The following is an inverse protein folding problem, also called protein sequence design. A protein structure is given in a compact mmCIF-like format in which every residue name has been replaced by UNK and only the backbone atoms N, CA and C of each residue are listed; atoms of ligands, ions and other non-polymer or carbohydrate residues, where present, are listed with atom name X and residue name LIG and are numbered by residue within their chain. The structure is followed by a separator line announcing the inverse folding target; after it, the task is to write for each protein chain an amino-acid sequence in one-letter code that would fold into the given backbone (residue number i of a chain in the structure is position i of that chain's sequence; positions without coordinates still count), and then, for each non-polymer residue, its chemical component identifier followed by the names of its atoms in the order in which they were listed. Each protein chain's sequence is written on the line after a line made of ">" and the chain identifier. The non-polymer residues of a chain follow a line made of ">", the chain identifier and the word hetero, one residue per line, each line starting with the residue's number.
data_IF_518976461401
#
_entry.id   IF_518976461401
#
_cell.length_a   1.000
_cell.length_b   1.000
_cell.length_c   1.000
_cell.angle_alpha   90.00
_cell.angle_beta   90.00
_cell.angle_gamma   90.00
#
_symmetry.space_group_name_H-M   'P 1'
#
loop_
_entity.id
_entity.type
_entity.pdbx_description
1 polymer ?
#
# COMPACT_ATOMS: atom_id res chain seq x y z
N UNK A 1 -22.75 -5.24 17.79
CA UNK A 1 -22.99 -4.81 16.40
C UNK A 1 -22.72 -6.03 15.68
N UNK A 2 -23.31 -6.00 14.57
CA UNK A 2 -23.69 -7.76 13.61
C UNK A 2 -22.21 -6.78 12.82
N UNK A 3 -20.88 -7.51 11.91
CA UNK A 3 -20.31 -7.19 11.11
C UNK A 3 -20.84 -6.30 10.23
N UNK A 4 -22.08 -6.65 9.75
CA UNK A 4 -22.35 -5.26 8.68
C UNK A 4 -22.80 -3.78 9.36
N UNK A 5 -23.18 -4.02 10.47
CA UNK A 5 -23.24 -2.89 11.11
C UNK A 5 -22.03 -1.86 11.31
N UNK A 6 -20.94 -3.02 11.95
CA UNK A 6 -19.25 -2.35 12.32
C UNK A 6 -19.03 -2.17 10.61
N UNK A 7 -19.29 -2.62 9.25
CA UNK A 7 -18.68 -2.02 8.37
C UNK A 7 -19.37 -0.74 7.70
N UNK A 8 -20.48 -0.51 8.18
CA UNK A 8 -21.03 0.33 7.73
C UNK A 8 -20.92 1.50 8.77
N UNK A 9 -20.81 1.79 9.89
CA UNK A 9 -19.96 2.66 10.97
C UNK A 9 -18.48 2.75 10.56
N UNK A 10 -17.91 2.40 10.25
CA UNK A 10 -16.76 2.39 9.61
C UNK A 10 -16.21 2.91 8.12
N UNK A 11 -17.10 2.65 7.84
CA UNK A 11 -17.09 3.60 6.20
C UNK A 11 -17.97 5.28 6.64
N UNK A 12 -18.74 5.18 7.62
CA UNK A 12 -19.40 6.61 7.26
C UNK A 12 -18.08 7.69 8.73
N UNK A 13 -17.87 6.71 9.66
CA UNK A 13 -16.59 7.64 10.40
C UNK A 13 -15.51 8.22 9.90
N UNK A 14 -14.93 6.84 8.35
CA UNK A 14 -13.86 7.11 7.65
C UNK A 14 -14.18 7.98 6.87
N UNK A 15 -14.84 8.28 6.24
CA UNK A 15 -15.83 9.48 5.04
C UNK A 15 -16.06 10.53 5.69
N UNK A 16 -16.05 11.00 7.11
CA UNK A 16 -15.67 12.19 7.58
C UNK A 16 -14.99 12.81 8.25
N UNK A 17 -13.57 11.51 8.14
CA UNK A 17 -12.73 11.74 8.51
C UNK A 17 -11.37 11.90 7.16
N UNK A 18 -12.08 11.41 6.38
CA UNK A 18 -10.70 11.49 5.29
C UNK A 18 -11.85 11.58 3.99
N UNK A 19 -12.37 12.87 3.81
CA UNK A 19 -13.48 12.68 2.50
C UNK A 19 -12.48 12.61 0.91
N UNK A 20 -11.39 12.78 0.92
CA UNK A 20 -10.11 12.63 0.46
C UNK A 20 -8.74 11.53 0.44
N UNK A 21 -8.60 11.07 -0.01
CA UNK A 21 -7.52 10.52 0.20
C UNK A 21 -6.43 10.42 -0.93
N UNK A 22 -5.39 11.33 -0.89
CA UNK A 22 -4.51 11.44 -2.17
C UNK A 22 -4.04 10.63 -2.16
N UNK A 23 -2.86 9.83 -3.02
CA UNK A 23 -2.29 8.95 -2.83
C UNK A 23 -1.22 9.01 -2.23
N UNK A 24 -0.15 8.48 -1.33
CA UNK A 24 0.74 9.26 -0.66
C UNK A 24 2.27 8.82 -1.44
N UNK A 25 2.51 8.28 -2.11
CA UNK A 25 3.52 8.37 -2.81
C UNK A 25 3.26 9.30 -4.22
N UNK A 26 4.43 9.99 -4.76
CA UNK A 26 4.46 11.09 -5.71
C UNK A 26 5.41 10.24 -6.77
N UNK A 27 4.23 10.56 -8.16
CA UNK A 27 4.29 9.86 -9.27
C UNK A 27 4.09 10.78 -10.10
N UNK A 28 4.26 10.33 -11.65
CA UNK A 28 3.83 10.65 -12.42
C UNK A 28 2.94 9.58 -13.36
N UNK A 29 3.26 8.46 -13.41
CA UNK A 29 2.66 7.66 -14.53
C UNK A 29 2.89 6.14 -13.85
N UNK A 30 1.92 4.83 -13.98
CA UNK A 30 2.06 3.99 -13.96
C UNK A 30 3.24 2.92 -13.38
N UNK A 31 4.71 3.43 -14.01
CA UNK A 31 5.79 2.60 -14.27
C UNK A 31 6.58 3.85 -12.45
N UNK A 32 6.58 5.01 -13.08
CA UNK A 32 6.78 5.77 -11.47
C UNK A 32 6.22 5.37 -10.25
N UNK A 33 4.76 5.06 -10.25
CA UNK A 33 4.04 4.51 -8.94
C UNK A 33 4.37 3.43 -8.67
N UNK A 34 4.64 2.15 -9.70
CA UNK A 34 5.21 0.56 -9.45
C UNK A 34 6.68 1.08 -8.62
N UNK A 35 7.37 1.40 -9.34
CA UNK A 35 8.96 1.93 -8.51
C UNK A 35 8.78 2.62 -6.57
N UNK A 36 8.15 3.60 -7.09
CA UNK A 36 8.00 4.12 -5.74
C UNK A 36 7.38 2.87 -4.89
N UNK A 37 6.20 2.74 -5.12
CA UNK A 37 5.99 1.22 -4.24
C UNK A 37 6.80 0.25 -3.88
N UNK A 38 7.23 -0.23 -5.25
CA UNK A 38 8.75 -1.27 -4.79
C UNK A 38 9.59 -0.44 -3.64
N UNK A 39 9.81 0.61 -3.50
CA UNK A 39 10.58 1.36 -2.57
C UNK A 39 10.13 1.30 -1.39
N UNK A 40 9.15 1.85 -1.09
CA UNK A 40 7.92 2.06 0.03
C UNK A 40 8.07 0.28 0.97
N UNK A 41 8.18 -0.04 0.17
CA UNK A 41 8.59 -2.18 1.35
C UNK A 41 9.78 -1.88 2.20
N UNK A 42 9.23 -2.21 3.10
CA UNK A 42 9.85 -1.41 4.64
C UNK A 42 10.46 -0.07 4.92
N UNK A 43 10.03 1.28 4.54
CA UNK A 43 10.26 2.00 3.98
C UNK A 43 9.48 3.49 4.55
N UNK A 44 8.99 4.16 4.89
CA UNK A 44 8.20 5.10 4.98
C UNK A 44 8.14 6.28 3.45
N UNK A 45 7.34 6.79 3.28
CA UNK A 45 6.67 7.24 2.35
C UNK A 45 7.33 8.72 1.85
N UNK A 46 7.41 9.31 2.83
CA UNK A 46 8.32 10.83 3.05
C UNK A 46 9.93 10.26 2.58
N UNK A 47 10.31 9.17 3.52
CA UNK A 47 11.84 8.89 2.74
C UNK A 47 12.01 8.73 0.97
N UNK A 48 10.56 7.68 0.53
CA UNK A 48 10.52 7.32 -0.78
C UNK A 48 10.22 9.12 -1.53
N UNK A 49 9.33 9.29 -1.13
CA UNK A 49 8.98 10.76 -1.88
C UNK A 49 10.08 11.70 -1.78
N UNK A 50 11.63 11.45 -1.13
CA UNK A 50 12.76 12.26 -1.08
C UNK A 50 13.42 11.79 -1.81
N UNK A 51 13.35 10.42 -2.31
CA UNK A 51 14.36 10.23 -3.15
C UNK A 51 14.23 9.41 -4.59
N UNK A 52 12.38 9.64 -4.78
CA UNK A 52 12.01 9.37 -6.26
C UNK A 52 12.67 10.41 -6.82
N UNK A 53 12.59 11.68 -6.98
CA UNK A 53 12.47 12.41 -7.83
C UNK A 53 14.45 12.71 -8.20
N UNK A 54 15.60 12.20 -7.42
CA UNK A 54 16.63 11.87 -7.30
C UNK A 54 16.79 10.88 -8.21
N UNK A 55 16.23 9.87 -8.68
CA UNK A 55 15.83 8.33 -9.00
C UNK A 55 15.16 8.91 -10.69
N UNK A 56 14.24 9.67 -10.63
CA UNK A 56 13.27 9.72 -11.70
C UNK A 56 13.80 10.56 -12.54
N UNK A 57 14.97 11.52 -12.55
CA UNK A 57 15.95 12.55 -12.91
C UNK A 57 16.30 11.86 -13.75
N UNK A 58 16.96 10.56 -13.59
CA UNK A 58 17.89 9.84 -14.39
C UNK A 58 17.31 8.74 -15.31
N UNK A 59 16.50 8.15 -14.77
CA UNK A 59 15.50 6.82 -15.30
C UNK A 59 13.61 7.35 -14.95
N UNK A 60 13.37 8.44 -15.74
CA UNK A 60 11.87 8.37 -15.53
C UNK A 60 11.40 6.86 -16.10
N UNK A 61 11.82 6.87 -17.35
CA UNK A 61 11.20 5.58 -18.05
C UNK A 61 11.96 4.41 -17.77
N UNK A 62 11.75 2.73 -18.33
CA UNK A 62 12.21 1.85 -18.05
C UNK A 62 13.59 1.64 -19.27
N UNK A 63 13.62 2.62 -20.27
CA UNK A 63 14.22 2.67 -21.01
C UNK A 63 15.56 3.36 -20.82
N UNK A 64 15.40 4.50 -19.92
CA UNK A 64 16.63 5.45 -19.23
C UNK A 64 16.66 4.42 -18.38
N UNK A 65 16.11 3.75 -17.07
CA UNK A 65 16.13 2.60 -15.56
C UNK A 65 17.60 2.28 -16.46
N UNK A 66 17.10 1.75 -17.61
CA UNK A 66 17.98 0.33 -17.90
C UNK A 66 19.48 0.48 -18.40
N UNK A 67 19.76 1.87 -18.66
CA UNK A 67 21.11 2.66 -19.17
C UNK A 67 21.37 2.58 -17.80
N UNK A 68 21.08 2.91 -16.61
CA UNK A 68 21.87 2.82 -15.16
C UNK A 68 22.07 1.77 -14.51
N UNK A 69 23.39 1.49 -14.04
CA UNK A 69 24.06 0.56 -13.53
C UNK A 69 22.98 0.16 -12.56
N UNK A 70 23.09 -0.87 -11.85
CA UNK A 70 22.57 -1.43 -10.51
C UNK A 70 22.82 -1.19 -9.35
N UNK A 71 24.73 -0.48 -9.37
CA UNK A 71 25.37 0.01 -8.24
C UNK A 71 25.05 1.88 -8.37
N UNK A 72 24.57 2.02 -9.74
CA UNK A 72 24.28 3.96 -9.39
C UNK A 72 22.53 3.75 -9.19
N UNK A 73 21.79 2.58 -9.47
CA UNK A 73 20.33 3.10 -8.99
C UNK A 73 20.49 2.63 -7.18
N UNK A 74 21.20 1.73 -7.05
CA UNK A 74 21.30 1.16 -5.50
C UNK A 74 22.14 2.36 -4.49
N UNK A 75 23.03 3.46 -5.17
CA UNK A 75 23.81 4.18 -4.51
C UNK A 75 22.47 5.55 -4.31
N UNK A 76 21.66 5.80 -5.09
CA UNK A 76 20.32 6.38 -5.20
C UNK A 76 19.84 6.29 -4.19
N UNK A 77 18.90 4.77 -4.60
CA UNK A 77 18.30 4.35 -3.31
C UNK A 77 18.35 3.99 -1.71
N UNK A 78 19.85 3.92 -1.61
CA UNK A 78 20.38 3.43 -0.49
C UNK A 78 19.29 4.30 1.09
N UNK A 79 19.00 4.90 1.00
CA UNK A 79 18.31 5.61 2.29
C UNK A 79 17.01 4.74 2.05
N UNK A 80 16.56 4.47 1.23
CA UNK A 80 15.29 3.35 1.46
C UNK A 80 15.14 1.85 1.58
N UNK A 81 16.60 1.94 2.09
CA UNK A 81 16.95 0.37 2.99
C UNK A 81 16.44 -0.81 1.59
N UNK A 82 17.09 -1.83 2.16
CA UNK A 82 16.93 -3.17 1.41
C UNK A 82 17.61 -2.86 0.06
N UNK A 83 18.94 -1.59 -0.25
CA UNK A 83 19.02 -0.93 -1.83
C UNK A 83 19.99 -2.08 -2.53
N UNK A 84 20.22 -3.33 -2.02
CA UNK A 84 20.39 -4.46 -3.12
C UNK A 84 20.12 -5.09 -3.69
N UNK A 85 18.68 -5.42 -3.22
CA UNK A 85 17.75 -6.19 -3.32
C UNK A 85 16.98 -5.57 -4.39
N UNK A 86 16.63 -4.06 -3.80
CA UNK A 86 15.61 -3.40 -4.28
C UNK A 86 16.16 -2.86 -5.83
N UNK A 87 17.18 -2.20 -5.95
CA UNK A 87 18.30 -2.13 -7.26
C UNK A 87 18.21 -2.84 -8.25
N UNK A 88 18.44 -4.33 -7.80
CA UNK A 88 18.61 -5.21 -8.88
C UNK A 88 17.03 -5.54 -9.14
N UNK A 89 16.00 -5.43 -8.57
CA UNK A 89 14.92 -5.35 -9.26
C UNK A 89 14.03 -4.44 -9.77
N UNK A 90 14.47 -3.21 -9.67
CA UNK A 90 14.34 -2.02 -10.58
C UNK A 90 14.51 -2.15 -12.03
N UNK A 91 16.07 -2.63 -11.71
CA UNK A 91 17.41 -2.86 -13.28
C UNK A 91 15.74 -4.41 -13.86
N UNK A 92 16.07 -5.37 -13.00
CA UNK A 92 15.60 -6.44 -13.74
C UNK A 92 14.30 -6.10 -14.20
N UNK A 93 12.99 -5.28 -13.59
CA UNK A 93 11.68 -5.73 -13.79
C UNK A 93 11.37 -4.16 -15.23
N UNK A 94 12.41 -3.32 -14.86
CA UNK A 94 12.25 -2.22 -16.25
C UNK A 94 12.77 -2.87 -17.70
N UNK A 95 14.19 -3.99 -17.61
CA UNK A 95 14.39 -4.57 -18.50
C UNK A 95 13.01 -5.92 -19.29
N UNK A 96 12.31 -6.02 -18.07
CA UNK A 96 10.99 -7.03 -18.18
C UNK A 96 10.09 -6.42 -19.02
N UNK A 97 10.06 -5.14 -18.66
CA UNK A 97 8.70 -3.90 -19.12
C UNK A 97 9.29 -3.75 -20.64
N UNK A 98 10.43 -3.45 -21.42
CA UNK A 98 10.60 -3.19 -22.35
C UNK A 98 10.51 -4.28 -22.70
N UNK A 99 11.18 -5.39 -22.87
CA UNK A 99 11.22 -6.70 -23.47
C UNK A 99 9.97 -7.40 -23.95
N UNK A 100 8.90 -7.70 -22.62
CA UNK A 100 7.54 -8.32 -23.04
C UNK A 100 6.70 -7.40 -22.99
N UNK A 101 6.62 -5.88 -22.76
CA UNK A 101 5.69 -4.82 -22.43
C UNK A 101 6.17 -3.64 -23.72
N UNK A 102 6.93 -3.84 -24.14
CA UNK A 102 6.97 -2.64 -24.81
C UNK A 102 7.60 -1.19 -23.97
N UNK A 103 7.94 -1.28 -22.73
CA UNK A 103 8.35 -0.19 -21.93
C UNK A 103 6.88 0.03 -21.27
N UNK A 104 5.73 -0.63 -21.14
CA UNK A 104 4.07 -0.30 -20.63
C UNK A 104 4.09 -0.95 -19.28
N UNK A 105 3.18 -0.58 -18.67
CA UNK A 105 3.22 -1.28 -16.86
C UNK A 105 1.80 -2.34 -17.59
N UNK A 106 2.14 -3.68 -17.31
CA UNK A 106 0.80 -4.63 -17.54
C UNK A 106 -0.21 -3.97 -16.81
N UNK A 107 -1.39 -4.70 -17.53
CA UNK A 107 -2.80 -3.82 -16.43
C UNK A 107 -3.70 -5.68 -16.55
N UNK A 108 -2.58 -6.67 -15.26
CA UNK A 108 -3.11 -7.67 -15.10
C UNK A 108 -2.18 -7.58 -13.53
N UNK A 109 -2.52 -8.40 -12.51
CA UNK A 109 -2.27 -8.71 -11.34
C UNK A 109 -1.66 -10.16 -11.07
N UNK A 110 -1.74 -10.76 -12.34
CA UNK A 110 -0.81 -11.91 -12.40
C UNK A 110 1.05 -11.68 -13.01
N UNK A 111 0.26 -10.70 -13.85
CA UNK A 111 2.03 -9.93 -14.91
C UNK A 111 2.71 -9.14 -14.12
N UNK A 112 1.63 -9.01 -13.34
CA UNK A 112 2.96 -7.39 -12.06
C UNK A 112 3.61 -8.50 -11.15
N UNK A 113 2.09 -9.54 -10.76
CA UNK A 113 3.19 -10.27 -9.52
C UNK A 113 4.62 -11.28 -10.19
N UNK A 114 4.54 -11.64 -11.56
CA UNK A 114 5.94 -11.83 -11.97
C UNK A 114 6.50 -11.43 -11.88
N UNK A 115 6.92 -9.62 -12.33
CA UNK A 115 7.87 -8.90 -12.26
C UNK A 115 8.91 -8.86 -11.09
N UNK A 116 9.86 -9.33 -10.93
CA UNK A 116 10.99 -9.25 -9.99
C UNK A 116 10.54 -8.07 -8.73
N UNK A 117 10.45 -8.33 -7.28
CA UNK A 117 10.17 -7.03 -6.51
C UNK A 117 8.83 -6.85 -6.71
N UNK A 118 7.97 -7.57 -7.30
CA UNK A 118 6.52 -7.19 -7.23
C UNK A 118 5.95 -8.41 -6.54
N UNK A 119 5.41 -8.37 -5.43
CA UNK A 119 4.24 -9.43 -4.54
C UNK A 119 2.84 -8.84 -4.78
N UNK A 120 1.95 -9.58 -3.95
CA UNK A 120 0.46 -9.66 -4.15
C UNK A 120 0.37 -7.74 -3.85
N UNK A 121 1.04 -7.45 -2.66
CA UNK A 121 0.25 -6.36 -2.19
C UNK A 121 0.94 -4.81 -3.18
N UNK A 122 2.12 -4.92 -3.38
CA UNK A 122 2.32 -4.29 -5.31
C UNK A 122 1.34 -3.96 -5.97
N UNK A 123 1.29 -5.15 -6.79
CA UNK A 123 0.39 -5.32 -7.37
C UNK A 123 -0.85 -4.70 -7.63
N UNK A 124 -1.62 -5.11 -6.41
CA UNK A 124 -3.09 -4.83 -5.75
C UNK A 124 -3.06 -3.04 -5.60
N UNK A 125 -1.79 -2.23 -4.82
CA UNK A 125 -1.92 -0.63 -4.84
C UNK A 125 -1.71 -0.11 -6.45
N UNK A 126 -0.84 -0.92 -7.32
CA UNK A 126 -0.61 -0.10 -8.73
C UNK A 126 -2.21 -0.66 -9.56
N UNK A 127 -2.49 -1.69 -9.27
CA UNK A 127 -3.79 -1.77 -10.36
C UNK A 127 -4.71 -0.88 -10.07
N UNK A 128 -5.20 -0.74 -8.50
CA UNK A 128 -5.56 0.30 -8.07
C UNK A 128 -5.54 1.69 -7.78
N UNK A 129 -4.28 2.42 -7.78
CA UNK A 129 -4.00 3.63 -7.92
C UNK A 129 -3.82 3.68 -9.34
N UNK A 130 -3.04 3.14 -10.22
CA UNK A 130 -2.46 3.60 -11.67
C UNK A 130 -3.93 3.11 -12.49
N UNK A 131 -4.81 2.05 -12.49
CA UNK A 131 -5.76 1.53 -13.07
C UNK A 131 -7.05 1.75 -12.84
N UNK A 132 -7.36 2.18 -11.65
CA UNK A 132 -8.75 2.41 -11.03
C UNK A 132 -9.34 1.00 -11.02
N UNK A 133 -8.91 0.05 -11.05
CA UNK A 133 -9.17 -1.58 -10.71
C UNK A 133 -9.77 -1.74 -9.14
N UNK A 134 -10.70 -2.51 -8.99
CA UNK A 134 -11.26 -2.46 -7.39
C UNK A 134 -9.72 -3.16 -6.62
N UNK A 135 -9.53 -2.75 -6.14
CA UNK A 135 -8.15 -3.82 -5.29
C UNK A 135 -8.30 -3.41 -3.47
N UNK A 136 -7.91 -4.31 -2.69
CA UNK A 136 -7.82 -4.05 -1.55
C UNK A 136 -6.60 -4.42 -0.74
N UNK A 137 -5.41 -3.73 -1.05
CA UNK A 137 -4.04 -3.78 -0.91
C UNK A 137 -4.41 -3.91 0.88
N UNK A 138 -4.10 -5.06 1.77
CA UNK A 138 -3.84 -5.37 2.70
C UNK A 138 -2.57 -4.68 3.54
N UNK A 139 -2.48 -4.25 3.88
CA UNK A 139 -0.90 -3.49 4.76
C UNK A 139 -1.08 -3.89 6.43
N UNK A 140 -0.30 -3.69 7.12
CA UNK A 140 0.17 -3.92 8.77
C UNK A 140 -0.69 -3.02 9.14
N UNK A 141 -1.63 -2.01 9.11
CA UNK A 141 -2.49 -0.67 9.33
C UNK A 141 -3.72 -1.75 9.00
N UNK A 142 -3.78 -2.18 7.83
CA UNK A 142 -5.06 -2.34 7.69
C UNK A 142 -5.37 -4.10 8.45
N UNK A 143 -4.55 -4.78 8.21
CA UNK A 143 -4.39 -6.14 8.56
C UNK A 143 -4.67 -5.81 10.48
N UNK A 144 -3.94 -4.76 11.11
CA UNK A 144 -4.23 -4.52 12.24
C UNK A 144 -5.82 -3.95 12.60
N UNK A 145 -6.26 -2.83 12.28
CA UNK A 145 -7.39 -2.18 12.51
C UNK A 145 -8.23 -3.10 11.98
N UNK A 146 -8.43 -3.72 10.64
CA UNK A 146 -9.91 -4.84 10.56
C UNK A 146 -9.76 -5.79 11.91
N UNK A 147 -8.57 -6.37 12.36
CA UNK A 147 -8.53 -7.52 13.31
C UNK A 147 -9.43 -6.73 14.95
N UNK A 148 -8.49 -5.48 15.01
CA UNK A 148 -9.21 -5.39 15.92
C UNK A 148 -10.65 -4.80 16.02
N UNK A 149 -11.32 -4.24 15.08
CA UNK A 149 -12.90 -3.60 14.97
C UNK A 149 -13.74 -5.22 14.45
N UNK A 150 -13.27 -6.35 14.18
CA UNK A 150 -13.42 -7.63 14.23
C UNK A 150 -14.39 -7.53 13.30
N UNK A 151 -13.69 -7.31 11.90
CA UNK A 151 -14.17 -7.38 10.46
C UNK A 151 -13.20 -8.88 9.82
N UNK A 152 -11.80 -8.86 10.21
CA UNK A 152 -10.74 -10.03 10.47
C UNK A 152 -11.08 -10.52 11.48
N UNK A 153 -10.48 -11.92 11.43
CA UNK A 153 -10.48 -12.81 12.07
C UNK A 153 -8.60 -12.91 12.70
N UNK A 154 -7.63 -12.07 12.33
CA UNK A 154 -6.43 -11.62 12.34
C UNK A 154 -5.25 -12.71 11.70
N UNK A 155 -6.01 -14.00 11.12
CA UNK A 155 -4.89 -15.11 11.27
C UNK A 155 -4.03 -14.85 9.88
N UNK A 156 -4.35 -14.25 9.05
CA UNK A 156 -3.34 -13.47 8.14
C UNK A 156 -3.57 -12.67 7.11
N UNK A 157 -2.57 -11.71 6.62
CA UNK A 157 -3.08 -10.88 5.10
C UNK A 157 -4.51 -10.73 4.67
N UNK A 158 -4.04 -12.10 4.07
CA UNK A 158 -5.11 -12.86 3.21
C UNK A 158 -6.15 -12.80 3.50
N UNK A 159 -6.69 -13.83 4.44
CA UNK A 159 -7.62 -13.62 5.27
C UNK A 159 -8.36 -12.36 5.42
N UNK A 160 -7.40 -11.29 5.89
CA UNK A 160 -7.91 -10.59 6.23
C UNK A 160 -8.55 -9.26 5.43
N UNK A 161 -7.53 -9.47 3.94
CA UNK A 161 -8.11 -9.14 2.17
C UNK A 161 -9.52 -9.71 2.00
N UNK A 162 -9.79 -11.14 2.39
CA UNK A 162 -11.33 -11.76 1.71
C UNK A 162 -12.75 -11.27 2.37
N UNK A 163 -11.94 -10.99 4.33
CA UNK A 163 -12.89 -10.60 4.80
C UNK A 163 -13.16 -9.18 4.73
N UNK A 164 -12.34 -8.21 4.19
CA UNK A 164 -12.74 -7.15 4.44
C UNK A 164 -13.24 -6.55 2.50
N UNK A 165 -13.22 -7.65 1.97
CA UNK A 165 -13.47 -7.54 0.00
C UNK A 165 -15.53 -7.98 0.20
N UNK A 166 -15.39 -8.85 1.53
CA UNK A 166 -16.38 -9.49 1.85
C UNK A 166 -17.52 -8.07 2.86
N UNK A 167 -16.92 -7.73 3.48
CA UNK A 167 -17.20 -6.53 4.47
C UNK A 167 -17.84 -5.32 4.11
N UNK A 168 -16.83 -5.21 2.74
CA UNK A 168 -17.07 -3.98 2.06
C UNK A 168 -17.32 -3.70 0.69
N UNK A 169 -18.08 -2.72 0.08
CA UNK A 169 -18.64 -2.61 -1.23
C UNK A 169 -17.52 -2.65 -1.70
N UNK A 170 -17.49 -3.39 -3.20
CA UNK A 170 -16.47 -2.71 -4.16
C UNK A 170 -16.13 -1.43 -4.42
N UNK A 171 -16.97 -0.71 -4.79
CA UNK A 171 -16.86 0.34 -5.33
C UNK A 171 -16.41 1.75 -4.43
N UNK A 172 -16.13 1.08 -3.38
CA UNK A 172 -15.08 1.92 -2.19
C UNK A 172 -14.01 1.82 -1.81
N UNK A 173 -13.55 0.39 -2.07
CA UNK A 173 -12.24 -0.64 -2.04
C UNK A 173 -11.00 0.70 -2.16
N UNK A 174 -10.68 1.11 -3.11
CA UNK A 174 -9.50 1.92 -3.57
C UNK A 174 -9.22 3.18 -2.71
N UNK A 175 -10.35 3.76 -2.21
CA UNK A 175 -10.68 4.68 -1.20
C UNK A 175 -10.40 4.08 0.54
N UNK A 176 -11.08 3.47 0.93
CA UNK A 176 -11.27 3.14 1.84
C UNK A 176 -10.24 2.37 2.61
N UNK A 177 -9.45 1.85 1.47
CA UNK A 177 -7.96 1.00 2.36
C UNK A 177 -7.34 2.53 2.57
N UNK A 178 -7.32 3.73 1.88
CA UNK A 178 -6.16 4.40 2.11
C UNK A 178 -6.97 5.16 3.32
N UNK A 179 -8.09 5.57 3.52
CA UNK A 179 -8.47 5.81 4.50
C UNK A 179 -8.59 4.87 5.81
N UNK A 180 -8.14 4.03 5.81
CA UNK A 180 -7.76 2.94 6.99
C UNK A 180 -6.15 3.34 7.18
N UNK A 181 -5.55 3.23 6.78
CA UNK A 181 -4.11 3.45 6.48
C UNK A 181 -4.29 5.03 7.24
N UNK A 182 -4.95 5.78 6.92
CA UNK A 182 -4.75 7.23 7.72
C UNK A 182 -5.02 7.24 8.51
N UNK A 183 -5.84 6.96 8.94
CA UNK A 183 -6.59 6.52 10.41
C UNK A 183 -5.53 5.69 11.11
N UNK A 184 -5.19 4.88 10.86
CA UNK A 184 -3.91 3.89 11.47
C UNK A 184 -2.82 4.50 11.76
N UNK A 185 -2.22 5.46 10.85
CA UNK A 185 -0.95 5.95 11.26
C UNK A 185 -1.05 7.48 12.10
N UNK A 186 -2.61 8.12 12.07
CA UNK A 186 -3.29 9.11 12.91
C UNK A 186 -3.54 9.03 14.27
N UNK A 187 -4.49 8.08 14.60
CA UNK A 187 -5.34 7.81 15.57
C UNK A 187 -5.16 6.47 16.61
N UNK A 188 -4.43 5.44 15.50
CA UNK A 188 -3.89 3.92 15.76
C UNK A 188 -2.66 3.72 15.53
N UNK A 189 -1.67 4.38 15.68
CA UNK A 189 -0.28 3.82 15.98
C UNK A 189 0.01 2.31 16.24
N UNK A 190 0.94 1.87 15.29
CA UNK A 190 1.59 0.32 16.07
C UNK A 190 1.87 0.47 17.58
N UNK A 191 3.15 1.73 17.21
CA UNK A 191 3.73 1.87 19.02
C UNK A 191 3.05 2.91 19.45
N UNK A 192 2.76 2.68 20.90
CA UNK A 192 2.35 3.17 21.68
C UNK A 192 0.59 3.44 21.42
N UNK A 193 0.14 2.65 20.71
CA UNK A 193 -1.68 3.14 20.42
C UNK A 193 -2.44 3.39 22.16
N UNK A 194 -3.21 4.15 21.99
CA UNK A 194 -4.15 5.16 23.16
C UNK A 194 -5.31 4.71 22.72
N UNK A 195 -5.93 4.22 23.22
CA UNK A 195 -7.71 4.38 23.18
C UNK A 195 -8.44 5.53 23.30
N UNK A 196 -8.08 6.19 23.80
CA UNK A 196 -7.93 7.67 24.09
C UNK A 196 -8.64 8.07 22.62
N UNK A 197 -7.46 8.21 21.62
CA UNK A 197 -7.00 8.79 20.51
C UNK A 197 -7.71 7.51 19.53
N UNK A 198 -7.98 6.58 19.59
CA UNK A 198 -8.63 5.19 18.69
C UNK A 198 -10.17 5.44 18.95
N UNK A 199 -10.91 6.73 18.02
CA UNK A 199 -12.25 6.45 18.27
C UNK A 199 -13.52 5.28 17.93
N UNK A 200 -12.83 4.82 16.29
CA UNK A 200 -13.18 3.56 15.94
C UNK A 200 -13.05 2.26 16.70
N UNK A 201 -12.09 2.39 16.88
CA UNK A 201 -11.55 0.66 18.15
C UNK A 201 -12.81 0.83 19.48
N UNK A 202 -12.47 2.01 19.73
CA UNK A 202 -13.11 2.55 21.52
C UNK A 202 -14.81 2.19 21.06
N UNK A 203 -15.00 2.33 20.18
CA UNK A 203 -16.54 2.27 19.59
C UNK A 203 -16.90 0.89 19.20
N UNK A 204 -15.95 0.58 18.56
CA UNK A 204 -16.74 -1.11 17.83
C UNK A 204 -15.82 -2.36 18.16
N UNK A 205 -14.64 -2.22 18.57
CA UNK A 205 -13.28 -3.17 19.00
C UNK A 205 -13.80 -4.31 19.76
N UNK A 206 -13.41 -5.08 19.23
CA UNK A 206 -13.51 -6.69 19.73
C UNK A 206 -12.87 -6.37 21.76
N UNK A 207 -13.36 -7.11 22.25
CA UNK A 207 -13.43 -7.29 24.04
C UNK A 207 -11.73 -7.43 24.01
N UNK A 208 -10.94 -8.04 23.38
CA UNK A 208 -9.73 -8.19 23.25
C UNK A 208 -8.39 -7.09 22.67
N UNK A 209 -9.32 -6.21 21.90
CA UNK A 209 -8.58 -5.08 21.23
C UNK A 209 -8.29 -4.00 22.57
N UNK A 210 -9.75 -3.87 23.32
CA UNK A 210 -10.10 -2.94 24.05
C UNK A 210 -9.25 -2.93 25.45
N UNK A 211 -8.87 -4.58 25.36
CA UNK A 211 -7.85 -4.63 27.06
C UNK A 211 -6.44 -4.32 26.46
N UNK A 212 -6.07 -4.59 25.51
CA UNK A 212 -4.37 -4.43 24.55
C UNK A 212 -4.59 -2.57 25.18
N UNK A 213 -5.51 -1.86 24.32
CA UNK A 213 -5.41 -0.35 24.49
C UNK A 213 -6.22 0.41 25.56
N UNK A 214 -6.03 -0.30 26.50
CA UNK A 214 -6.05 -0.15 27.89
C UNK A 214 -4.81 0.40 29.09
#
# INVERSE_FOLDING_TARGET
>A
MTKKEKATFIINELENLFPETPIPLNHSDPYTLLIAVLLSAQCTDERVNKITPLLFKKGPTPFEMVKLSVEEIKAIIRPCGLSPKKSKAIWDLSSILITKYKGEVPVSFELLEELPGVGHKTASVVMSQAFGFPAFPVDTHIHRLLTRWGISSGKNVVETEIAAKKAFPMAIWNKLHLQIIFYGRLFSPARSPKLASDYITRSIGTASALKELK
#
